data_IF_737918196000
#
_entry.id   IF_737918196000
#
_cell.length_a   1.000
_cell.length_b   1.000
_cell.length_c   1.000
_cell.angle_alpha   90.00
_cell.angle_beta   90.00
_cell.angle_gamma   90.00
#
_symmetry.space_group_name_H-M   'P 1'
#
loop_
_entity.id
_entity.type
_entity.pdbx_description
1 polymer ?
#
# COMPACT_ATOMS: atom_id res chain seq x y z
N UNK A 1 -5.22 -8.69 15.86
CA UNK A 1 -6.26 -8.29 15.96
C UNK A 1 -7.60 -9.54 15.80
N UNK A 2 -8.34 -9.96 16.85
CA UNK A 2 -9.22 -10.45 16.90
C UNK A 2 -10.46 -9.70 16.24
N UNK A 3 -10.74 -9.97 15.37
CA UNK A 3 -11.82 -9.69 14.37
C UNK A 3 -13.08 -10.25 14.85
N UNK A 4 -13.83 -9.18 15.41
CA UNK A 4 -15.17 -9.82 15.78
C UNK A 4 -15.93 -9.66 14.70
N UNK A 5 -16.95 -10.59 14.38
CA UNK A 5 -17.64 -10.68 12.94
C UNK A 5 -17.99 -9.53 13.18
N UNK A 6 -18.59 -8.66 11.67
CA UNK A 6 -19.30 -7.81 11.64
C UNK A 6 -20.64 -7.50 12.39
N UNK A 7 -21.27 -8.60 12.03
CA UNK A 7 -22.69 -9.39 12.40
C UNK A 7 -22.32 -9.09 13.78
N UNK A 8 -21.63 -9.38 14.82
CA UNK A 8 -21.76 -9.39 16.51
C UNK A 8 -21.07 -7.75 16.88
N UNK A 9 -20.98 -7.04 15.82
CA UNK A 9 -20.61 -5.78 15.98
C UNK A 9 -21.36 -4.58 16.43
N UNK A 10 -21.33 -4.46 17.90
CA UNK A 10 -22.56 -3.18 18.57
C UNK A 10 -21.82 -2.04 18.29
N UNK A 11 -20.71 -1.40 17.43
CA UNK A 11 -20.29 -0.31 16.63
C UNK A 11 -19.28 -0.80 15.72
N UNK A 12 -19.19 0.12 14.36
CA UNK A 12 -18.30 -0.09 13.72
C UNK A 12 -17.27 1.35 13.57
N UNK A 13 -15.98 0.77 14.20
CA UNK A 13 -14.84 2.18 13.64
C UNK A 13 -14.60 2.60 15.30
N UNK A 14 -14.07 3.86 15.23
CA UNK A 14 -14.20 4.32 16.52
C UNK A 14 -14.27 6.19 15.65
N UNK A 15 -15.76 6.72 16.53
CA UNK A 15 -15.73 7.82 16.09
C UNK A 15 -16.12 8.72 17.62
N UNK A 16 -15.71 8.48 18.98
CA UNK A 16 -15.36 9.01 19.85
C UNK A 16 -14.05 8.62 20.59
N UNK A 17 -13.19 9.30 20.96
CA UNK A 17 -11.96 9.00 21.92
C UNK A 17 -12.13 7.92 22.91
N UNK A 18 -13.13 7.31 23.76
CA UNK A 18 -13.59 6.79 24.22
C UNK A 18 -14.17 5.22 23.67
N UNK A 19 -13.72 4.92 22.59
CA UNK A 19 -14.24 3.99 21.75
C UNK A 19 -13.11 3.24 21.25
N UNK A 20 -11.86 3.95 21.54
CA UNK A 20 -10.37 3.28 21.42
C UNK A 20 -10.19 2.40 22.27
N UNK A 21 -9.70 1.19 22.07
CA UNK A 21 -8.92 0.45 22.73
C UNK A 21 -8.19 0.63 23.73
N UNK A 22 -8.14 0.01 25.24
CA UNK A 22 -6.83 0.24 26.09
C UNK A 22 -5.29 0.79 25.80
N UNK A 23 -5.03 -0.26 25.12
CA UNK A 23 -3.78 -0.66 24.14
C UNK A 23 -3.23 0.99 23.38
N UNK A 24 -4.86 1.06 22.44
CA UNK A 24 -4.65 2.46 21.34
C UNK A 24 -4.45 3.51 22.31
N UNK A 25 -5.05 3.81 23.03
CA UNK A 25 -5.38 4.95 24.46
C UNK A 25 -3.98 5.05 25.26
N UNK A 26 -3.45 3.88 25.80
CA UNK A 26 -2.15 3.80 26.54
C UNK A 26 -1.02 4.12 25.09
N UNK A 27 -1.19 3.97 24.41
CA UNK A 27 0.24 3.79 23.20
C UNK A 27 -0.10 5.68 23.16
N UNK A 28 -0.85 5.71 22.74
CA UNK A 28 -1.62 7.73 22.47
C UNK A 28 -0.88 8.51 23.42
N UNK A 29 -1.19 8.11 24.49
CA UNK A 29 -0.63 8.62 25.75
C UNK A 29 1.43 8.32 25.96
N UNK A 30 1.89 7.54 25.55
CA UNK A 30 2.97 7.39 25.25
C UNK A 30 3.62 8.37 24.34
N UNK A 31 3.05 9.49 23.94
CA UNK A 31 3.72 10.21 22.82
C UNK A 31 4.30 11.24 23.20
N UNK A 32 5.49 11.07 23.22
CA UNK A 32 6.87 12.37 23.84
C UNK A 32 6.62 13.30 22.37
N UNK A 33 6.03 13.65 21.74
CA UNK A 33 6.35 14.64 21.07
C UNK A 33 7.32 14.84 19.90
N UNK A 34 8.13 14.02 19.81
CA UNK A 34 9.28 14.01 19.56
C UNK A 34 9.25 14.65 17.39
N UNK A 35 8.55 14.99 17.54
CA UNK A 35 8.15 14.85 15.68
C UNK A 35 8.62 14.56 14.48
N UNK A 36 9.37 13.65 14.69
CA UNK A 36 9.64 12.10 14.06
C UNK A 36 8.89 11.87 12.86
N UNK A 37 7.22 11.43 13.15
CA UNK A 37 6.14 11.23 12.61
C UNK A 37 5.47 11.81 11.68
N UNK A 38 5.89 13.19 11.80
CA UNK A 38 5.80 14.67 11.31
C UNK A 38 6.20 14.57 10.27
N UNK A 39 7.54 14.84 10.52
CA UNK A 39 8.82 14.67 9.61
C UNK A 39 8.85 13.92 8.32
N UNK A 40 8.09 12.42 8.89
CA UNK A 40 8.20 11.77 7.94
C UNK A 40 6.86 11.24 7.09
N UNK A 41 5.96 12.27 7.34
CA UNK A 41 4.70 11.44 6.56
C UNK A 41 4.80 12.48 5.38
N UNK A 42 4.24 11.69 4.36
CA UNK A 42 4.63 11.86 2.97
C UNK A 42 3.25 13.17 3.03
N UNK A 43 2.41 12.83 3.49
CA UNK A 43 0.87 14.31 3.39
C UNK A 43 1.26 15.64 3.92
N UNK A 44 1.71 15.50 5.11
CA UNK A 44 2.45 17.04 5.75
C UNK A 44 3.36 17.08 5.15
N UNK A 45 4.03 16.22 4.23
CA UNK A 45 5.85 17.29 3.36
C UNK A 45 4.53 17.57 2.16
N UNK A 46 3.93 17.52 1.65
CA UNK A 46 3.09 17.10 0.33
C UNK A 46 1.94 18.92 0.83
N UNK A 47 1.67 19.52 2.17
CA UNK A 47 1.15 20.59 3.11
C UNK A 47 -0.61 20.08 2.86
N UNK A 48 -1.04 18.92 2.68
CA UNK A 48 -2.54 18.48 3.18
C UNK A 48 -2.60 18.57 4.60
N UNK A 49 -3.80 18.37 4.86
CA UNK A 49 -4.01 18.54 6.53
C UNK A 49 -3.40 17.60 7.48
N UNK A 50 -2.67 16.38 6.93
CA UNK A 50 -2.77 15.79 7.82
C UNK A 50 -0.95 16.02 9.08
N UNK A 51 -1.36 16.24 10.07
CA UNK A 51 0.06 16.00 11.03
C UNK A 51 0.00 15.04 11.80
N UNK A 52 0.97 13.85 11.22
CA UNK A 52 0.63 12.33 12.62
C UNK A 52 0.58 12.51 14.15
N UNK A 53 1.65 13.84 14.20
CA UNK A 53 2.24 14.33 15.57
C UNK A 53 0.54 14.75 16.53
N UNK A 54 0.46 15.87 15.25
CA UNK A 54 -0.73 16.52 15.96
C UNK A 54 -2.61 15.77 16.27
N UNK A 55 -2.59 14.84 14.99
CA UNK A 55 -3.49 13.71 15.22
C UNK A 55 -3.41 13.28 16.73
N UNK A 56 -2.35 12.73 17.06
CA UNK A 56 -2.56 11.80 18.40
C UNK A 56 -2.70 12.86 19.13
N UNK A 57 -2.07 13.55 19.65
CA UNK A 57 -2.24 14.57 20.42
C UNK A 57 -3.76 15.22 20.48
N UNK A 58 -4.29 15.48 19.16
CA UNK A 58 -5.74 15.96 19.17
C UNK A 58 -6.51 14.68 20.06
N UNK A 59 -5.88 13.40 20.13
CA UNK A 59 -6.99 12.53 20.64
C UNK A 59 -6.40 12.27 22.15
N UNK A 60 -5.55 12.55 22.45
CA UNK A 60 -4.94 12.69 23.67
C UNK A 60 -5.96 13.61 24.58
N UNK A 61 -5.80 14.81 23.92
CA UNK A 61 -6.53 15.91 24.15
C UNK A 61 -7.55 15.25 24.62
N UNK A 62 -8.73 14.94 23.46
CA UNK A 62 -9.89 14.70 23.51
C UNK A 62 -10.43 14.26 24.54
N UNK A 63 -9.30 12.91 25.09
CA UNK A 63 -9.49 12.06 26.04
C UNK A 63 -9.38 12.65 27.62
N UNK A 64 -8.54 13.01 28.15
CA UNK A 64 -7.93 13.38 29.32
C UNK A 64 -7.78 15.35 29.23
N UNK A 65 -7.94 16.09 28.49
CA UNK A 65 -8.09 17.46 28.32
C UNK A 65 -6.34 17.96 28.30
N UNK A 66 -6.35 18.94 28.26
CA UNK A 66 -5.54 20.05 27.70
C UNK A 66 -4.87 20.49 29.26
N UNK A 67 -3.40 20.47 29.28
CA UNK A 67 -2.64 21.55 29.58
C UNK A 67 -1.70 22.32 29.24
N UNK A 68 -1.25 23.36 29.75
CA UNK A 68 -0.52 24.10 29.22
C UNK A 68 0.87 23.65 29.39
N UNK A 69 1.42 22.64 29.51
CA UNK A 69 2.57 22.06 29.79
C UNK A 69 3.69 22.18 28.75
N UNK A 70 4.77 22.82 28.52
CA UNK A 70 5.51 23.17 27.51
C UNK A 70 6.11 21.88 27.37
N UNK A 71 6.12 20.88 25.78
CA UNK A 71 7.23 19.86 26.00
C UNK A 71 8.27 19.83 25.78
N UNK A 72 9.15 19.93 26.73
CA UNK A 72 10.47 20.20 26.76
C UNK A 72 11.38 19.05 25.84
N UNK A 73 12.19 19.70 24.70
CA UNK A 73 12.68 19.25 23.40
C UNK A 73 12.31 18.65 22.30
N UNK A 74 11.08 19.20 22.41
CA UNK A 74 10.37 18.93 21.17
C UNK A 74 11.14 19.75 20.11
N UNK A 75 11.41 19.39 18.79
CA UNK A 75 11.58 20.34 17.58
C UNK A 75 10.26 21.37 16.93
N UNK A 76 9.39 20.84 17.42
CA UNK A 76 8.40 21.29 16.80
C UNK A 76 7.05 21.24 18.23
N UNK A 77 7.05 22.05 18.78
CA UNK A 77 6.14 22.89 20.00
C UNK A 77 4.82 22.60 19.95
N UNK A 78 3.87 21.58 20.06
CA UNK A 78 2.53 21.67 19.95
C UNK A 78 1.78 22.92 20.59
N UNK A 79 0.85 23.69 19.64
CA UNK A 79 0.08 25.03 20.33
C UNK A 79 -0.14 24.55 21.69
N UNK A 80 -0.17 25.75 22.55
CA UNK A 80 -0.54 25.72 23.60
C UNK A 80 -2.23 25.19 23.45
N UNK A 81 -2.67 23.76 24.34
CA UNK A 81 -4.22 23.58 24.18
C UNK A 81 -4.95 24.02 25.28
N UNK A 82 -4.50 25.15 26.24
CA UNK A 82 -5.30 25.62 27.34
C UNK A 82 -5.66 24.32 28.91
N UNK A 83 -5.84 24.65 29.58
CA UNK A 83 -6.56 24.32 30.62
C UNK A 83 -8.07 23.85 30.61
N UNK A 84 -8.53 22.57 30.09
CA UNK A 84 -9.94 22.24 29.96
C UNK A 84 -9.73 20.40 30.55
N UNK A 85 -11.14 20.40 30.95
CA UNK A 85 -11.45 18.86 31.51
C UNK A 85 -11.37 17.98 29.81
N UNK A 86 -11.38 16.79 29.82
CA UNK A 86 -11.57 15.79 28.58
C UNK A 86 -12.68 16.04 28.36
N UNK A 87 -13.34 15.26 26.73
CA UNK A 87 -14.82 15.45 26.67
C UNK A 87 -14.37 13.93 25.84
N UNK A 88 -14.27 12.38 26.79
CA UNK A 88 -14.14 11.20 25.52
C UNK A 88 -15.23 10.60 25.01
N UNK A 89 -16.47 11.65 25.21
CA UNK A 89 -17.81 10.84 24.56
C UNK A 89 -17.86 12.15 23.12
N UNK A 90 -16.90 13.31 23.43
CA UNK A 90 -16.98 13.96 21.59
C UNK A 90 -17.08 13.41 20.54
N UNK A 91 -17.37 13.80 19.97
CA UNK A 91 -17.01 13.51 18.13
C UNK A 91 -15.98 13.28 17.81
N UNK A 92 -15.03 12.71 17.24
CA UNK A 92 -13.75 12.99 16.69
C UNK A 92 -13.22 14.04 15.54
N UNK A 93 -14.20 13.44 14.69
CA UNK A 93 -14.34 14.15 13.54
C UNK A 93 -15.65 15.23 13.09
N UNK A 94 -14.98 16.53 12.67
CA UNK A 94 -15.77 17.89 12.83
C UNK A 94 -15.60 18.26 14.25
N UNK A 95 -14.97 18.11 15.50
CA UNK A 95 -15.19 18.43 17.05
C UNK A 95 -13.40 18.61 17.30
N UNK A 96 -12.97 17.59 16.88
CA UNK A 96 -11.06 16.98 17.20
C UNK A 96 -10.35 17.54 16.53
N UNK A 97 -10.17 17.16 15.18
CA UNK A 97 -9.73 16.74 13.75
C UNK A 97 -10.96 16.95 12.41
N UNK A 98 -10.49 17.56 11.52
CA UNK A 98 -11.10 17.93 10.56
C UNK A 98 -10.95 16.51 9.48
N UNK A 99 -12.11 16.56 8.61
CA UNK A 99 -12.34 15.05 8.03
C UNK A 99 -11.21 14.76 7.25
N UNK A 100 -11.13 15.95 5.99
CA UNK A 100 -9.75 16.37 5.63
C UNK A 100 -8.42 15.73 5.94
N UNK A 101 -8.29 15.65 7.23
CA UNK A 101 -7.09 15.32 8.51
C UNK A 101 -6.98 13.64 8.43
N UNK A 102 -8.41 13.23 8.36
CA UNK A 102 -8.48 10.79 8.13
C UNK A 102 -7.86 11.25 6.31
N UNK A 103 -7.94 11.63 5.65
CA UNK A 103 -9.20 11.15 4.22
C UNK A 103 -7.42 12.05 3.42
N UNK A 104 -6.16 12.70 4.12
CA UNK A 104 -5.01 12.83 3.45
C UNK A 104 -4.10 11.37 3.83
N UNK A 105 -4.29 10.47 4.59
CA UNK A 105 -3.28 9.58 4.60
C UNK A 105 -3.46 8.42 3.70
N UNK A 106 -1.98 8.11 3.31
CA UNK A 106 -1.87 7.15 2.55
C UNK A 106 -1.46 5.86 2.90
N UNK A 107 -2.06 5.76 4.18
CA UNK A 107 -1.92 4.10 5.10
C UNK A 107 -0.08 3.75 4.95
N UNK A 108 0.96 4.72 4.52
CA UNK A 108 2.62 4.17 4.26
C UNK A 108 2.62 3.71 5.59
N UNK A 109 2.79 4.02 6.50
CA UNK A 109 3.07 3.67 7.87
C UNK A 109 4.45 4.16 8.02
N UNK A 110 5.24 5.45 7.40
CA UNK A 110 6.00 6.07 7.69
C UNK A 110 6.35 6.79 8.72
N UNK A 111 5.10 7.32 9.84
CA UNK A 111 4.61 7.76 10.77
C UNK A 111 5.45 6.21 11.86
N UNK A 112 4.06 5.65 11.83
CA UNK A 112 4.91 3.74 12.50
C UNK A 112 6.73 3.60 12.25
N UNK A 113 6.92 3.83 11.15
CA UNK A 113 8.25 3.26 10.93
C UNK A 113 9.49 4.31 12.02
N UNK A 114 9.13 5.40 12.01
CA UNK A 114 9.80 6.65 12.58
C UNK A 114 9.67 6.87 14.23
N UNK A 115 8.43 6.32 14.63
CA UNK A 115 7.94 6.52 16.13
C UNK A 115 8.86 5.74 16.88
N UNK A 116 9.67 6.59 18.14
CA UNK A 116 10.33 5.88 19.16
C UNK A 116 9.47 4.79 20.34
N UNK A 117 8.35 5.30 19.93
CA UNK A 117 6.79 4.97 21.19
C UNK A 117 6.44 3.58 20.30
N UNK A 118 6.44 3.41 19.10
CA UNK A 118 5.83 2.67 18.13
C UNK A 118 4.39 2.62 18.06
N UNK A 119 3.99 4.06 18.50
CA UNK A 119 2.19 4.51 18.34
C UNK A 119 1.65 3.91 16.65
N UNK A 120 0.96 3.07 16.72
CA UNK A 120 0.34 2.43 15.65
C UNK A 120 -0.91 3.21 14.93
N UNK A 121 -0.32 4.30 13.95
CA UNK A 121 -1.17 5.80 13.58
C UNK A 121 -1.99 5.39 12.49
N UNK A 122 -1.77 4.98 11.88
CA UNK A 122 -2.59 4.56 10.20
C UNK A 122 -3.52 3.50 10.84
N UNK A 123 -3.43 2.03 11.91
CA UNK A 123 -4.26 1.64 12.63
C UNK A 123 -5.94 2.45 13.27
N UNK A 124 -5.33 3.61 14.18
CA UNK A 124 -6.04 4.46 14.63
C UNK A 124 -6.75 5.24 13.51
N UNK A 125 -6.21 5.72 12.16
CA UNK A 125 -6.74 6.57 11.21
C UNK A 125 -7.73 5.65 10.32
N UNK A 126 -7.90 4.02 10.11
CA UNK A 126 -8.25 3.43 9.58
C UNK A 126 -9.75 2.92 10.53
N UNK A 127 -9.36 3.13 12.09
CA UNK A 127 -10.75 2.83 12.98
C UNK A 127 -11.06 4.02 12.65
N UNK A 128 -11.35 4.74 12.83
CA UNK A 128 -12.03 6.37 12.61
C UNK A 128 -12.05 6.09 11.16
N UNK A 129 -11.36 5.95 10.16
CA UNK A 129 -12.32 5.76 8.18
C UNK A 129 -13.53 4.97 8.54
N UNK A 130 -13.70 3.79 9.37
CA UNK A 130 -14.64 2.60 9.64
C UNK A 130 -15.94 3.56 10.10
N UNK A 131 -15.43 4.40 10.89
CA UNK A 131 -17.18 5.03 11.86
C UNK A 131 -17.27 5.78 10.64
N UNK A 132 -16.36 6.76 9.58
CA UNK A 132 -16.88 7.60 9.07
C UNK A 132 -17.72 7.11 7.65
N UNK A 133 -17.33 5.89 7.35
CA UNK A 133 -17.44 5.11 6.22
C UNK A 133 -18.91 4.58 6.35
N UNK A 134 -19.20 3.40 8.02
CA UNK A 134 -20.05 2.16 7.79
C UNK A 134 -21.19 3.22 8.43
N UNK A 135 -21.04 3.85 9.53
CA UNK A 135 -21.91 4.71 10.36
C UNK A 135 -22.59 5.98 9.80
N UNK A 136 -21.34 6.70 9.19
CA UNK A 136 -22.12 8.03 8.40
C UNK A 136 -22.24 8.15 6.98
N UNK A 137 -21.78 6.86 6.11
CA UNK A 137 -21.82 6.66 4.68
C UNK A 137 -20.47 8.04 4.20
N UNK A 138 -19.84 8.69 4.99
CA UNK A 138 -18.97 9.44 4.77
C UNK A 138 -17.76 9.05 4.17
N UNK A 139 -17.23 9.61 2.44
CA UNK A 139 -16.41 9.12 1.94
C UNK A 139 -15.89 10.08 1.20
N UNK A 140 -14.95 11.11 0.99
CA UNK A 140 -15.08 12.15 -0.01
C UNK A 140 -14.46 11.36 -1.46
N UNK A 141 -14.57 12.71 -2.50
CA UNK A 141 -13.78 12.25 -4.07
C UNK A 141 -14.81 11.30 -4.60
N UNK A 142 -14.04 9.99 -5.03
CA UNK A 142 -14.39 9.20 -5.51
C UNK A 142 -14.67 8.28 -4.94
N UNK A 143 -14.55 8.12 -3.54
CA UNK A 143 -14.83 6.72 -2.62
C UNK A 143 -16.02 6.23 -2.61
N UNK A 144 -17.22 6.64 -2.66
CA UNK A 144 -18.44 6.32 -2.77
C UNK A 144 -18.67 5.79 -4.22
N UNK A 145 -18.50 5.88 -5.35
CA UNK A 145 -18.60 5.23 -6.69
C UNK A 145 -17.57 3.78 -6.67
N UNK A 146 -16.01 4.07 -6.48
CA UNK A 146 -15.14 2.95 -6.02
C UNK A 146 -15.68 1.98 -5.41
N UNK A 147 -15.94 2.02 -4.03
CA UNK A 147 -16.84 1.21 -3.27
C UNK A 147 -18.09 0.91 -3.85
N UNK A 148 -19.01 1.58 -4.25
CA UNK A 148 -20.00 0.66 -5.58
C UNK A 148 -19.20 -0.10 -6.64
N UNK A 149 -18.35 0.26 -7.33
CA UNK A 149 -18.34 -0.46 -8.17
C UNK A 149 -17.28 -1.94 -7.28
N UNK A 150 -17.08 -2.16 -6.50
CA UNK A 150 -16.20 -3.26 -6.08
C UNK A 150 -17.18 -4.19 -4.97
N UNK A 151 -18.29 -3.32 -4.90
CA UNK A 151 -19.66 -4.28 -4.55
C UNK A 151 -20.02 -5.37 -5.29
N UNK A 152 -20.38 -4.10 -6.95
CA UNK A 152 -21.12 -4.56 -7.70
C UNK A 152 -20.24 -5.56 -8.81
N UNK A 153 -19.06 -5.31 -9.14
CA UNK A 153 -18.62 -6.06 -10.09
C UNK A 153 -17.57 -6.99 -9.62
N UNK A 154 -16.94 -5.77 -8.33
CA UNK A 154 -15.83 -7.11 -7.43
C UNK A 154 -14.35 -6.54 -7.91
N UNK A 155 -14.37 -5.42 -8.80
CA UNK A 155 -13.33 -4.43 -9.43
C UNK A 155 -13.32 -2.92 -9.11
N UNK A 156 -12.52 -2.02 -9.13
CA UNK A 156 -12.66 -1.03 -8.69
C UNK A 156 -12.76 0.16 -9.17
N UNK A 157 -12.35 -0.03 -10.43
CA UNK A 157 -12.85 0.74 -11.41
C UNK A 157 -14.75 0.40 -12.52
N UNK A 158 -14.79 -0.48 -11.83
CA UNK A 158 -16.03 -1.50 -12.53
C UNK A 158 -16.23 -2.14 -13.60
N UNK A 159 -14.82 -2.10 -14.27
CA UNK A 159 -14.70 -3.30 -15.04
C UNK A 159 -15.73 -4.32 -14.76
N UNK A 160 -16.06 -5.12 -16.43
CA UNK A 160 -15.83 -6.65 -16.48
C UNK A 160 -14.58 -7.27 -15.19
N UNK A 161 -14.92 -8.56 -14.95
CA UNK A 161 -14.16 -9.44 -14.40
C UNK A 161 -13.17 -10.28 -15.54
N UNK A 162 -13.96 -10.38 -16.58
CA UNK A 162 -13.33 -10.85 -17.87
C UNK A 162 -12.05 -10.34 -18.73
N UNK A 163 -12.16 -8.66 -18.45
CA UNK A 163 -11.41 -7.81 -19.02
C UNK A 163 -10.03 -8.05 -18.21
N UNK A 164 -9.73 -8.46 -16.73
CA UNK A 164 -8.57 -9.11 -16.36
C UNK A 164 -7.84 -10.12 -17.16
N UNK A 165 -8.05 -11.14 -17.89
CA UNK A 165 -7.63 -11.46 -18.74
C UNK A 165 -6.73 -10.61 -19.86
N UNK A 166 -7.33 -9.30 -20.57
CA UNK A 166 -7.44 -9.21 -21.52
C UNK A 166 -5.55 -8.97 -21.97
N UNK A 167 -4.64 -8.36 -20.75
CA UNK A 167 -3.09 -8.49 -21.40
C UNK A 167 -2.52 -9.28 -21.23
N UNK A 168 -3.25 -11.07 -21.43
CA UNK A 168 -2.89 -12.17 -21.54
C UNK A 168 -3.06 -12.63 -22.67
N UNK A 169 -3.96 -12.19 -22.86
CA UNK A 169 -5.03 -13.32 -23.96
C UNK A 169 -3.57 -13.96 -25.26
N UNK A 170 -2.95 -12.65 -26.14
CA UNK A 170 -1.75 -13.00 -27.14
C UNK A 170 -0.76 -14.01 -26.35
N UNK A 171 -0.73 -13.70 -25.02
CA UNK A 171 0.64 -14.45 -24.56
C UNK A 171 0.12 -15.92 -24.14
N UNK A 172 -1.23 -16.49 -24.16
CA UNK A 172 -1.84 -17.42 -24.08
C UNK A 172 -1.16 -17.97 -22.73
N UNK A 173 -1.34 -16.99 -21.63
CA UNK A 173 -1.29 -17.87 -20.14
C UNK A 173 -2.10 -18.40 -19.62
N UNK A 174 -1.92 -19.72 -19.01
CA UNK A 174 -2.51 -20.81 -18.52
C UNK A 174 -3.14 -20.03 -17.57
N UNK A 175 -4.68 -20.28 -17.51
CA UNK A 175 -5.82 -19.98 -16.87
C UNK A 175 -5.99 -21.18 -15.96
N UNK A 176 -5.74 -21.05 -14.45
CA UNK A 176 -6.20 -22.15 -13.24
C UNK A 176 -7.38 -22.57 -13.25
N UNK A 177 -7.27 -23.84 -13.13
CA UNK A 177 -8.39 -24.86 -13.57
C UNK A 177 -8.78 -26.05 -12.32
N UNK A 178 -9.75 -25.95 -11.57
CA UNK A 178 -9.95 -26.98 -10.57
C UNK A 178 -9.32 -28.89 -11.29
N UNK A 179 -8.73 -29.32 -10.34
CA UNK A 179 -8.39 -30.74 -10.75
C UNK A 179 -6.75 -30.44 -11.01
N UNK A 180 -6.26 -29.47 -11.73
CA UNK A 180 -5.08 -29.22 -12.37
C UNK A 180 -4.49 -27.82 -11.42
N UNK A 181 -3.45 -29.07 -11.25
CA UNK A 181 -2.15 -28.14 -10.02
C UNK A 181 -1.04 -27.44 -10.59
N UNK A 182 -0.53 -26.56 -10.22
CA UNK A 182 -0.05 -25.68 -10.68
C UNK A 182 1.31 -25.36 -9.62
N UNK A 183 3.01 -24.69 -9.91
CA UNK A 183 3.72 -24.47 -8.72
C UNK A 183 3.45 -23.55 -8.28
N UNK A 184 3.04 -22.38 -9.16
CA UNK A 184 2.74 -20.92 -9.19
C UNK A 184 1.03 -20.34 -9.30
N UNK A 185 0.47 -20.09 -8.58
CA UNK A 185 -0.70 -18.93 -9.01
C UNK A 185 -0.10 -17.37 -9.15
N UNK A 186 0.15 -17.13 -10.45
CA UNK A 186 -0.25 -15.51 -10.50
C UNK A 186 -1.42 -14.98 -10.29
N UNK A 187 -1.56 -13.93 -9.21
CA UNK A 187 -2.95 -12.97 -9.36
C UNK A 187 -2.15 -11.68 -9.55
N UNK A 188 -2.82 -10.98 -10.62
CA UNK A 188 -2.39 -9.99 -11.68
C UNK A 188 -2.76 -8.86 -10.67
N UNK A 189 -4.15 -8.49 -9.98
CA UNK A 189 -4.55 -7.53 -8.79
C UNK A 189 -5.51 -6.84 -10.25
N UNK A 190 -6.09 -5.28 -9.52
CA UNK A 190 -6.45 -4.08 -10.07
C UNK A 190 -5.25 -3.63 -11.16
N UNK A 191 -4.02 -3.45 -10.95
CA UNK A 191 -3.28 -3.20 -12.25
C UNK A 191 -3.51 -3.84 -13.77
N UNK A 192 -4.31 -5.09 -13.74
CA UNK A 192 -4.59 -5.62 -14.49
C UNK A 192 -5.01 -4.92 -15.52
N UNK A 193 -6.11 -4.06 -15.23
CA UNK A 193 -6.44 -3.01 -16.15
C UNK A 193 -5.90 -1.43 -16.20
N UNK A 194 -4.72 -1.20 -16.09
CA UNK A 194 -3.83 -0.19 -16.07
C UNK A 194 -3.03 -0.53 -17.28
N UNK A 195 -3.14 -0.06 -18.21
CA UNK A 195 -1.92 -0.24 -19.62
C UNK A 195 -0.58 -0.02 -19.07
N UNK A 196 -0.38 1.12 -18.06
CA UNK A 196 0.91 0.93 -17.71
C UNK A 196 1.74 -0.24 -17.07
N UNK A 197 0.89 -0.77 -16.28
CA UNK A 197 0.90 -1.78 -15.21
C UNK A 197 1.07 -3.12 -16.07
N UNK A 198 0.31 -3.44 -17.22
CA UNK A 198 -0.11 -4.35 -18.35
C UNK A 198 0.85 -4.76 -18.80
N UNK A 199 2.26 -3.97 -18.93
CA UNK A 199 3.69 -4.17 -19.32
C UNK A 199 4.49 -5.00 -18.47
N UNK A 200 4.30 -4.69 -17.11
CA UNK A 200 4.95 -5.33 -16.03
C UNK A 200 4.73 -6.39 -15.96
N UNK A 201 3.40 -7.13 -15.82
CA UNK A 201 2.62 -8.76 -15.81
C UNK A 201 3.12 -9.06 -17.15
N UNK A 202 3.11 -8.63 -18.41
CA UNK A 202 3.64 -9.00 -19.04
C UNK A 202 5.12 -9.62 -19.59
N UNK A 203 5.96 -8.42 -19.33
CA UNK A 203 7.76 -8.78 -18.60
C UNK A 203 7.33 -10.32 -17.29
N UNK A 204 7.02 -10.02 -16.16
CA UNK A 204 6.90 -11.29 -15.66
C UNK A 204 6.19 -12.53 -16.13
N UNK A 205 5.32 -12.74 -16.92
CA UNK A 205 5.47 -13.98 -17.80
C UNK A 205 6.06 -14.29 -18.99
N UNK A 206 6.87 -13.56 -19.26
CA UNK A 206 8.10 -13.50 -19.99
C UNK A 206 9.40 -14.08 -19.19
N UNK A 207 9.42 -13.73 -18.15
CA UNK A 207 10.60 -14.58 -17.18
C UNK A 207 10.00 -15.36 -16.50
N UNK A 208 8.79 -15.75 -16.28
CA UNK A 208 8.33 -16.94 -15.85
C UNK A 208 8.56 -17.83 -16.73
N UNK A 209 8.10 -17.68 -18.08
CA UNK A 209 8.27 -18.95 -19.15
C UNK A 209 9.88 -18.98 -19.49
N UNK A 210 10.69 -18.00 -19.54
CA UNK A 210 12.42 -18.37 -19.91
C UNK A 210 12.74 -19.12 -18.23
N UNK A 211 12.07 -19.34 -17.67
CA UNK A 211 12.16 -19.95 -16.29
C UNK A 211 11.95 -21.43 -15.84
N UNK A 212 11.16 -21.61 -17.20
CA UNK A 212 10.63 -23.03 -16.98
C UNK A 212 9.28 -23.14 -16.16
N UNK A 213 8.26 -21.92 -15.08
CA UNK A 213 7.99 -22.19 -14.34
C UNK A 213 6.49 -22.64 -14.53
N UNK A 214 6.07 -23.56 -13.91
CA UNK A 214 4.48 -23.70 -13.91
C UNK A 214 3.50 -23.28 -13.48
N UNK A 215 2.82 -22.37 -13.99
CA UNK A 215 2.52 -21.02 -13.50
C UNK A 215 1.06 -21.02 -14.06
N UNK A 216 -0.08 -20.85 -13.53
CA UNK A 216 -1.93 -20.18 -14.04
C UNK A 216 -1.78 -18.92 -13.31
N UNK A 217 -2.39 -18.24 -14.09
CA UNK A 217 -3.57 -16.77 -13.60
C UNK A 217 -4.93 -17.33 -13.48
N UNK A 218 -5.61 -16.52 -12.54
CA UNK A 218 -6.74 -16.40 -12.18
C UNK A 218 -7.84 -15.89 -13.71
N UNK A 219 -7.42 -15.41 -13.84
CA UNK A 219 -8.17 -14.17 -15.29
C UNK A 219 -9.47 -13.95 -15.00
N UNK A 220 -10.35 -13.91 -15.18
CA UNK A 220 -11.94 -13.20 -15.24
C UNK A 220 -12.21 -14.28 -13.56
N UNK A 221 -11.93 -15.42 -13.24
CA UNK A 221 -12.57 -15.54 -11.45
C UNK A 221 -11.59 -14.73 -10.72
N UNK A 222 -10.74 -14.26 -10.92
CA UNK A 222 -9.86 -13.13 -10.02
C UNK A 222 -11.00 -12.06 -9.62
N UNK A 223 -11.47 -11.50 -8.30
CA UNK A 223 -11.98 -10.34 -7.58
C UNK A 223 -10.58 -9.90 -6.91
N UNK A 224 -10.97 -8.09 -6.87
CA UNK A 224 -10.23 -7.41 -5.84
C UNK A 224 -10.05 -8.11 -4.63
N UNK A 225 -8.97 -7.67 -3.79
CA UNK A 225 -8.19 -8.08 -2.99
C UNK A 225 -9.34 -7.51 -1.53
N UNK A 226 -9.67 -6.23 -1.56
CA UNK A 226 -10.46 -5.60 -0.77
C UNK A 226 -9.66 -4.60 0.04
N UNK A 227 -8.45 -4.60 -0.70
CA UNK A 227 -7.41 -3.75 -0.02
C UNK A 227 -7.77 -2.00 0.33
N UNK A 228 -8.49 -1.33 -0.74
CA UNK A 228 -9.17 -0.66 -1.20
C UNK A 228 -10.31 -0.25 -0.46
N UNK A 229 -11.07 -0.67 -0.26
CA UNK A 229 -12.60 -1.05 0.47
C UNK A 229 -11.87 -0.94 2.11
N UNK A 230 -11.00 -1.74 2.56
CA UNK A 230 -10.49 -1.41 3.83
C UNK A 230 -9.68 -0.27 4.16
N UNK A 231 -8.95 0.22 3.13
CA UNK A 231 -8.79 1.45 3.50
C UNK A 231 -9.32 2.73 3.28
N UNK A 232 -10.54 2.88 2.94
CA UNK A 232 -11.66 3.98 3.04
C UNK A 232 -12.18 3.00 4.23
N UNK A 233 -12.45 2.32 4.43
CA UNK A 233 -12.71 2.31 6.08
C UNK A 233 -14.12 1.10 5.46
N UNK A 234 -14.62 1.02 4.63
CA UNK A 234 -15.81 -0.31 4.30
C UNK A 234 -14.79 -1.53 4.43
N UNK A 235 -14.89 -2.01 5.88
CA UNK A 235 -14.78 -3.38 6.48
C UNK A 235 -15.51 -4.61 5.68
N UNK A 236 -17.22 -4.21 5.09
CA UNK A 236 -18.11 -5.04 5.15
C UNK A 236 -17.61 -5.35 3.44
N UNK A 237 -17.49 -4.75 2.66
CA UNK A 237 -17.39 -4.58 1.19
C UNK A 237 -15.67 -5.57 1.26
N UNK A 238 -15.31 -5.14 2.00
CA UNK A 238 -13.40 -6.08 2.36
C UNK A 238 -13.49 -6.85 2.71
N UNK A 239 -14.56 -7.93 3.60
CA UNK A 239 -14.72 -8.90 3.91
C UNK A 239 -15.69 -9.82 2.55
N UNK A 240 -16.78 -9.20 1.74
CA UNK A 240 -17.48 -9.72 0.98
C UNK A 240 -16.44 -10.33 -0.17
N UNK A 241 -15.13 -9.55 -0.31
CA UNK A 241 -14.69 -9.51 -1.77
C UNK A 241 -13.50 -10.49 -1.59
N UNK A 242 -13.03 -10.98 0.04
CA UNK A 242 -11.90 -11.73 0.63
C UNK A 242 -12.54 -12.61 0.45
N UNK A 243 -13.68 -13.29 0.79
CA UNK A 243 -14.57 -14.21 1.01
C UNK A 243 -14.22 -14.84 -0.06
N UNK A 244 -15.04 -14.25 -1.73
CA UNK A 244 -15.28 -14.89 -3.04
C UNK A 244 -14.08 -14.98 -3.49
N UNK A 245 -13.01 -14.06 -3.49
CA UNK A 245 -11.77 -14.50 -3.33
C UNK A 245 -10.88 -15.87 -3.01
N UNK A 246 -10.99 -15.80 -1.89
CA UNK A 246 -10.98 -16.91 -0.89
C UNK A 246 -11.50 -18.30 -1.54
N UNK A 247 -12.52 -18.50 -1.80
CA UNK A 247 -13.76 -19.34 -2.56
C UNK A 247 -12.74 -19.77 -3.50
N UNK A 248 -12.69 -19.19 -4.28
CA UNK A 248 -12.07 -19.24 -6.01
C UNK A 248 -11.40 -20.07 -5.28
N UNK A 249 -9.64 -19.56 -4.68
CA UNK A 249 -8.94 -19.82 -3.96
C UNK A 249 -8.68 -21.53 -3.79
N UNK A 250 -9.71 -21.57 -2.82
CA UNK A 250 -10.22 -23.16 -2.15
C UNK A 250 -10.07 -24.35 -3.37
N UNK A 251 -10.86 -23.78 -4.46
CA UNK A 251 -11.02 -24.61 -5.14
C UNK A 251 -10.02 -25.26 -6.18
N UNK A 252 -8.74 -24.51 -5.87
CA UNK A 252 -7.58 -24.50 -7.15
C UNK A 252 -6.67 -25.07 -6.15
N UNK A 253 -5.57 -25.91 -6.59
CA UNK A 253 -4.36 -26.68 -5.93
C UNK A 253 -3.47 -26.13 -7.19
N UNK A 254 -1.89 -25.59 -5.87
CA UNK A 254 -1.02 -24.32 -6.04
C UNK A 254 -0.01 -24.82 -4.81
N UNK A 255 1.22 -24.95 -5.23
CA UNK A 255 2.12 -24.40 -4.04
C UNK A 255 2.06 -23.28 -3.37
N UNK A 256 2.06 -21.80 -4.32
CA UNK A 256 2.34 -20.26 -3.89
C UNK A 256 1.40 -19.66 -4.56
N UNK A 257 1.13 -18.14 -3.84
CA UNK A 257 1.04 -17.11 -5.02
C UNK A 257 2.01 -16.27 -5.50
N UNK A 258 2.47 -15.77 -6.60
CA UNK A 258 3.25 -14.46 -6.91
C UNK A 258 2.31 -13.75 -7.25
N UNK A 259 2.40 -12.57 -6.72
CA UNK A 259 2.39 -10.84 -7.59
C UNK A 259 3.32 -9.75 -7.83
N UNK A 260 3.00 -9.37 -8.29
CA UNK A 260 3.67 -8.16 -8.23
C UNK A 260 3.66 -6.82 -8.02
N UNK A 261 1.96 -6.66 -7.06
CA UNK A 261 1.33 -5.92 -6.54
C UNK A 261 1.26 -6.11 -4.80
N UNK A 262 2.25 -5.18 -4.19
CA UNK A 262 2.71 -5.52 -2.71
C UNK A 262 1.32 -5.64 -1.79
N UNK A 263 0.04 -4.32 -2.35
CA UNK A 263 -1.44 -4.58 -2.00
C UNK A 263 -1.64 -5.65 -1.87
N UNK A 264 -1.77 -6.33 -2.97
CA UNK A 264 -2.16 -7.93 -3.46
C UNK A 264 -1.28 -8.61 -2.26
N UNK A 265 0.02 -8.78 -2.24
CA UNK A 265 0.87 -9.66 -0.63
C UNK A 265 0.42 -9.47 -0.11
N UNK A 266 0.14 -8.29 0.82
CA UNK A 266 0.03 -8.04 2.01
C UNK A 266 -1.34 -8.48 2.20
N UNK A 267 -2.48 -7.96 1.46
CA UNK A 267 -3.84 -9.03 2.04
C UNK A 267 -3.90 -10.39 1.82
N UNK A 268 -3.63 -10.53 1.00
CA UNK A 268 -3.40 -12.24 1.31
C UNK A 268 -2.65 -12.99 1.89
N UNK A 269 -1.34 -12.38 2.27
CA UNK A 269 -0.45 -12.84 3.24
C UNK A 269 -1.19 -12.56 4.71
N UNK A 270 -1.02 -11.64 4.92
CA UNK A 270 -1.54 -11.06 6.11
C UNK A 270 -2.87 -10.63 6.65
N UNK A 271 -3.58 -10.06 5.91
CA UNK A 271 -4.78 -9.68 6.46
C UNK A 271 -6.03 -10.99 6.49
N UNK A 272 -5.99 -12.01 4.96
CA UNK A 272 -6.63 -12.90 4.69
C UNK A 272 -6.63 -14.04 6.23
N UNK A 273 -5.81 -14.05 7.23
CA UNK A 273 -5.55 -14.91 8.19
C UNK A 273 -6.68 -14.53 9.51
N UNK A 274 -6.98 -13.32 9.01
CA UNK A 274 -8.03 -12.83 10.04
C UNK A 274 -9.57 -14.01 9.60
N UNK A 275 -9.32 -14.30 8.53
CA UNK A 275 -10.65 -15.19 7.86
C UNK A 275 -10.43 -16.33 7.72
N UNK A 276 -9.19 -16.87 8.35
CA UNK A 276 -9.12 -18.81 8.82
C UNK A 276 -7.96 -19.26 7.49
N UNK A 277 -7.88 -18.29 6.30
CA UNK A 277 -7.14 -18.73 5.53
C UNK A 277 -5.58 -18.35 5.96
N UNK A 278 -4.38 -19.02 5.50
CA UNK A 278 -2.94 -18.70 5.13
C UNK A 278 -2.65 -19.56 3.94
N UNK A 279 -2.07 -18.51 3.01
CA UNK A 279 -1.02 -18.53 1.80
C UNK A 279 0.10 -18.36 1.32
N UNK A 280 0.86 -19.18 1.21
CA UNK A 280 2.77 -18.65 1.08
C UNK A 280 2.14 -17.65 -0.45
N UNK A 281 2.43 -16.49 -0.04
CA UNK A 281 2.50 -15.43 -1.18
C UNK A 281 3.92 -14.92 -1.26
N UNK A 282 4.31 -14.51 -2.56
CA UNK A 282 5.64 -13.68 -2.79
C UNK A 282 5.47 -12.99 -3.94
N UNK A 283 6.46 -11.88 -3.13
CA UNK A 283 6.47 -10.64 -4.26
C UNK A 283 7.33 -11.18 -5.45
N UNK A 284 6.92 -10.40 -7.39
CA UNK A 284 7.39 -11.04 -8.06
C UNK A 284 9.31 -11.03 -7.68
N UNK A 285 9.42 -10.24 -7.02
CA UNK A 285 10.83 -9.49 -7.09
C UNK A 285 11.68 -10.49 -6.21
N UNK A 286 11.04 -10.76 -5.13
CA UNK A 286 11.73 -11.77 -4.22
C UNK A 286 11.68 -13.21 -4.98
N UNK A 287 10.37 -13.96 -5.77
CA UNK A 287 10.43 -15.05 -6.60
C UNK A 287 11.42 -14.88 -7.42
N UNK A 288 11.12 -13.86 -8.57
CA UNK A 288 12.74 -13.42 -9.35
C UNK A 288 13.85 -13.96 -8.52
N UNK A 289 14.35 -13.25 -7.75
CA UNK A 289 15.72 -13.31 -7.06
C UNK A 289 16.34 -14.92 -6.81
N UNK A 290 14.83 -15.62 -6.44
CA UNK A 290 15.06 -16.89 -5.76
C UNK A 290 15.85 -17.98 -6.70
N UNK A 291 14.71 -17.79 -8.65
CA UNK A 291 15.15 -18.36 -9.79
C UNK A 291 16.40 -17.41 -10.12
N UNK A 292 16.63 -16.81 -9.94
CA UNK A 292 18.34 -16.01 -10.29
C UNK A 292 19.07 -17.30 -9.10
N UNK A 293 19.03 -17.08 -7.67
CA UNK A 293 20.10 -17.81 -6.81
C UNK A 293 19.30 -19.34 -7.19
N UNK A 294 19.28 -19.82 -7.50
CA UNK A 294 18.85 -21.26 -7.93
C UNK A 294 19.28 -21.59 -9.64
N UNK A 295 19.88 -20.78 -10.25
CA UNK A 295 20.30 -20.88 -11.25
C UNK A 295 19.22 -21.32 -12.59
N UNK A 296 17.73 -21.47 -11.95
CA UNK A 296 16.35 -21.40 -13.21
C UNK A 296 16.58 -20.44 -14.13
N UNK A 297 16.93 -19.16 -14.19
CA UNK A 297 17.10 -18.17 -14.69
C UNK A 297 18.35 -17.27 -14.53
N UNK A 298 18.79 -16.98 -15.72
CA UNK A 298 20.42 -16.46 -15.78
C UNK A 298 20.60 -15.32 -16.65
N UNK A 299 20.00 -14.24 -15.93
CA UNK A 299 20.06 -13.07 -17.13
C UNK A 299 21.61 -12.47 -17.05
N UNK A 300 21.43 -11.59 -18.22
CA UNK A 300 23.03 -11.09 -18.92
C UNK A 300 23.12 -9.58 -18.38
N UNK A 301 24.09 -8.79 -18.55
CA UNK A 301 23.69 -7.77 -18.14
C UNK A 301 23.08 -6.81 -19.07
N UNK A 302 22.08 -5.97 -18.39
CA UNK A 302 20.83 -5.21 -18.98
C UNK A 302 22.03 -3.98 -19.67
N UNK A 303 22.74 -4.46 -20.82
CA UNK A 303 23.43 -3.58 -22.17
C UNK A 303 22.43 -2.39 -22.00
N UNK A 304 21.29 -1.93 -22.51
CA UNK A 304 20.47 -1.06 -22.39
C UNK A 304 20.71 0.32 -21.29
N UNK A 305 20.86 -0.54 -20.17
CA UNK A 305 20.47 0.14 -18.63
C UNK A 305 22.12 0.52 -17.97
N UNK A 306 23.29 0.16 -19.26
CA UNK A 306 24.60 0.41 -18.95
C UNK A 306 24.70 1.65 -17.96
N UNK A 307 24.67 2.66 -19.09
CA UNK A 307 24.96 3.92 -18.66
C UNK A 307 24.32 4.89 -18.17
N UNK A 308 22.95 4.13 -18.19
CA UNK A 308 21.86 5.33 -16.83
C UNK A 308 21.99 4.68 -15.77
N UNK A 309 22.34 6.14 -15.11
CA UNK A 309 21.49 6.26 -13.10
C UNK A 309 20.10 5.45 -13.17
N UNK A 310 20.47 4.50 -12.37
CA UNK A 310 19.32 3.75 -12.04
C UNK A 310 18.84 4.21 -10.37
N UNK A 311 17.58 4.20 -9.56
CA UNK A 311 17.49 4.69 -8.47
C UNK A 311 16.64 3.53 -8.32
N UNK A 312 15.92 3.07 -6.97
CA UNK A 312 15.39 2.28 -6.78
C UNK A 312 13.97 2.81 -5.82
N UNK A 313 12.78 3.05 -5.86
CA UNK A 313 11.51 3.19 -5.31
C UNK A 313 10.99 2.29 -4.39
N UNK A 314 11.18 2.21 -3.19
CA UNK A 314 11.00 1.21 -2.55
C UNK A 314 9.25 0.90 -2.25
N UNK A 315 8.71 0.37 -2.21
CA UNK A 315 6.86 0.24 -1.69
C UNK A 315 7.15 0.62 -0.68
N UNK A 316 5.48 1.11 0.08
CA UNK A 316 5.78 1.05 1.21
C UNK A 316 4.55 -0.63 1.63
N UNK A 317 4.22 -1.28 1.12
CA UNK A 317 3.61 -2.03 1.38
C UNK A 317 4.40 -3.33 1.23
N UNK A 318 5.58 -3.69 0.70
CA UNK A 318 6.52 -4.26 0.12
C UNK A 318 7.71 -4.10 1.72
N UNK A 319 8.10 -3.06 1.69
CA UNK A 319 9.17 -2.82 2.56
C UNK A 319 8.45 -2.61 4.04
N UNK A 320 7.58 -1.66 4.55
CA UNK A 320 7.28 -1.18 5.83
C UNK A 320 6.77 -2.23 6.20
N UNK A 321 5.63 -2.90 5.68
CA UNK A 321 4.51 -3.72 6.27
C UNK A 321 4.89 -4.93 5.90
N UNK A 322 5.52 -5.61 4.91
CA UNK A 322 6.55 -7.23 4.82
C UNK A 322 7.85 -6.70 5.05
N UNK A 323 8.83 -5.87 5.26
CA UNK A 323 10.14 -6.24 5.31
C UNK A 323 11.13 -5.94 4.12
N UNK A 324 10.38 -6.69 3.47
CA UNK A 324 11.27 -6.78 1.67
C UNK A 324 11.86 -5.75 1.21
N UNK A 325 13.37 -5.60 1.37
CA UNK A 325 13.80 -4.02 0.76
C UNK A 325 14.92 -4.88 -0.17
N UNK A 326 15.33 -6.01 0.04
CA UNK A 326 16.63 -6.49 -0.09
C UNK A 326 16.56 -7.42 -1.48
N UNK A 327 15.27 -7.82 -1.50
CA UNK A 327 15.35 -9.02 -2.66
C UNK A 327 15.28 -7.95 -3.87
N UNK A 328 14.66 -6.91 -3.96
CA UNK A 328 14.98 -5.92 -5.57
C UNK A 328 16.27 -5.65 -5.70
N UNK A 329 16.98 -4.53 -4.40
CA UNK A 329 18.47 -4.79 -4.82
C UNK A 329 19.25 -5.64 -5.20
N UNK A 330 19.26 -6.68 -4.57
CA UNK A 330 19.68 -7.68 -5.15
C UNK A 330 19.75 -8.41 -6.72
N UNK A 331 18.29 -8.66 -6.90
CA UNK A 331 17.86 -8.46 -8.11
C UNK A 331 18.57 -7.69 -9.15
N UNK A 332 18.57 -6.39 -9.02
CA UNK A 332 18.91 -5.56 -10.01
C UNK A 332 20.33 -5.61 -10.05
N UNK A 333 20.81 -5.82 -8.86
CA UNK A 333 22.37 -6.44 -8.96
C UNK A 333 22.56 -7.59 -9.67
N UNK A 334 22.25 -8.36 -9.92
CA UNK A 334 22.36 -9.43 -10.76
C UNK A 334 22.23 -9.16 -12.35
N UNK A 335 21.48 -8.33 -12.32
CA UNK A 335 21.39 -7.80 -14.13
C UNK A 335 22.30 -6.89 -14.49
N UNK A 336 23.21 -6.40 -13.61
CA UNK A 336 24.48 -5.76 -13.57
C UNK A 336 24.10 -4.29 -13.38
N UNK A 337 22.91 -3.78 -12.95
CA UNK A 337 22.67 -2.47 -12.60
C UNK A 337 23.12 -2.07 -11.11
N UNK A 338 23.97 -1.01 -11.07
CA UNK A 338 24.31 -0.22 -9.78
C UNK A 338 23.35 0.50 -9.75
N UNK A 339 22.86 0.68 -8.28
CA UNK A 339 21.40 1.34 -7.54
C UNK A 339 22.40 2.40 -7.49
N UNK A 340 21.68 3.84 -7.61
CA UNK A 340 22.21 5.19 -6.86
C UNK A 340 21.15 5.43 -5.88
N UNK A 341 21.17 5.12 -4.44
CA UNK A 341 19.87 5.46 -3.74
C UNK A 341 19.92 7.07 -3.51
N UNK A 342 18.35 7.03 -3.12
CA UNK A 342 18.20 8.41 -3.05
C UNK A 342 18.03 8.41 -1.37
N UNK A 343 18.28 9.75 -1.20
CA UNK A 343 18.20 10.22 0.35
C UNK A 343 17.65 9.45 1.45
N UNK A 344 16.34 9.18 0.85
CA UNK A 344 15.06 8.45 2.07
C UNK A 344 15.26 7.37 1.19
N UNK A 345 15.34 6.11 1.62
CA UNK A 345 15.58 5.03 0.66
C UNK A 345 14.95 3.40 1.62
N UNK A 346 15.19 2.38 1.42
CA UNK A 346 14.60 1.78 2.28
C UNK A 346 13.09 1.50 3.25
N UNK A 347 13.01 1.00 4.08
CA UNK A 347 12.02 1.22 5.34
C UNK A 347 11.91 2.98 5.63
N UNK A 348 12.59 3.90 4.98
CA UNK A 348 12.21 5.11 5.52
C UNK A 348 12.49 5.86 4.02
N UNK A 349 11.96 5.17 2.95
CA UNK A 349 11.66 6.01 1.74
C UNK A 349 10.40 6.29 1.81
N UNK A 350 10.40 7.79 1.00
CA UNK A 350 9.22 8.39 0.72
C UNK A 350 8.13 7.88 0.16
N UNK A 351 6.91 8.35 0.30
CA UNK A 351 5.75 7.09 -0.11
C UNK A 351 5.30 7.53 -1.39
N UNK A 352 5.02 7.16 -2.97
CA UNK A 352 4.96 7.58 -3.87
C UNK A 352 3.19 8.52 -4.02
N UNK A 353 2.06 8.32 -2.81
CA UNK A 353 1.07 8.71 -2.59
C UNK A 353 0.15 8.12 -3.17
N UNK A 354 0.09 6.30 -3.48
CA UNK A 354 -0.83 5.94 -4.09
C UNK A 354 -1.39 4.89 -3.32
N UNK A 355 -1.19 4.72 -2.32
CA UNK A 355 -1.86 3.94 -1.10
C UNK A 355 -3.14 4.58 -0.61
N UNK A 356 -3.68 3.77 0.81
CA UNK A 356 -4.87 4.09 1.21
C UNK A 356 -6.04 4.85 0.88
N UNK A 357 -6.13 5.10 -0.51
CA UNK A 357 -7.53 5.28 -1.40
C UNK A 357 -6.94 6.75 -1.82
N UNK A 358 -5.67 7.78 -1.47
CA UNK A 358 -5.65 9.01 -1.02
C UNK A 358 -5.57 9.40 -2.96
N UNK A 359 -5.44 8.43 -4.20
CA UNK A 359 -5.71 9.13 -5.08
C UNK A 359 -7.43 9.42 -5.67
N UNK A 360 -8.02 8.37 -4.58
CA UNK A 360 -9.57 8.63 -5.06
C UNK A 360 -10.51 9.56 -4.31
N UNK A 361 -9.87 10.22 -3.01
CA UNK A 361 -10.29 10.77 -2.06
C UNK A 361 -9.77 12.50 -2.40
N UNK A 362 -8.63 12.75 -3.12
CA UNK A 362 -8.08 13.42 -3.70
C UNK A 362 -8.29 14.96 -3.00
N UNK A 363 -7.48 14.79 -1.13
CA UNK A 363 -7.38 15.83 -0.18
C UNK A 363 -6.56 16.78 -1.12
N UNK A 364 -6.61 18.40 -1.26
CA UNK A 364 -5.79 19.21 -1.87
C UNK A 364 -4.43 19.89 -0.81
N UNK A 365 -3.20 19.36 -1.48
CA UNK A 365 -1.76 20.30 -0.72
C UNK A 365 -1.13 21.06 -1.80
N UNK A 366 -0.07 21.73 -0.72
CA UNK A 366 0.47 22.42 -1.69
C UNK A 366 1.46 22.31 -2.91
N UNK A 367 1.26 20.45 -2.82
CA UNK A 367 2.43 20.20 -4.22
C UNK A 367 1.97 18.56 -4.02
N UNK A 368 1.50 17.77 -4.92
CA UNK A 368 1.42 16.43 -4.75
C UNK A 368 2.80 15.68 -4.20
N UNK A 369 2.23 14.21 -3.50
CA UNK A 369 3.35 13.37 -3.08
C UNK A 369 4.20 13.11 -4.26
N UNK A 370 3.50 12.06 -5.00
CA UNK A 370 4.50 11.68 -6.34
C UNK A 370 5.45 12.83 -7.01
N UNK A 371 4.89 13.74 -6.65
CA UNK A 371 6.26 15.08 -7.21
C UNK A 371 7.37 14.84 -6.48
N UNK A 372 6.78 15.29 -4.89
CA UNK A 372 8.05 15.11 -4.57
C UNK A 372 9.07 14.07 -4.51
N UNK A 373 8.85 12.86 -4.49
CA UNK A 373 9.64 11.73 -4.92
C UNK A 373 9.90 11.82 -6.15
N UNK A 374 9.63 12.38 -7.26
CA UNK A 374 10.05 12.72 -8.47
C UNK A 374 11.56 13.44 -8.68
N UNK A 375 10.88 14.60 -7.61
CA UNK A 375 12.42 15.75 -6.92
C UNK A 375 13.46 14.70 -6.43
N UNK A 376 13.29 13.71 -5.54
CA UNK A 376 14.04 12.85 -4.64
C UNK A 376 15.01 12.09 -5.93
N UNK A 377 14.48 11.89 -7.01
CA UNK A 377 15.22 11.04 -7.75
C UNK A 377 15.74 11.69 -8.88
N UNK A 378 15.50 13.54 -8.94
CA UNK A 378 16.18 14.37 -10.16
C UNK A 378 17.00 14.58 -9.29
N UNK A 379 17.48 14.85 -7.91
CA UNK A 379 18.03 15.54 -7.15
C UNK A 379 19.70 14.67 -7.11
N UNK A 380 19.40 13.42 -7.48
CA UNK A 380 20.38 12.50 -7.49
C UNK A 380 20.97 12.09 -9.25
N UNK A 381 20.09 12.59 -10.07
CA UNK A 381 20.28 12.63 -11.50
C UNK A 381 20.11 11.20 -11.87
N UNK A 382 18.85 10.53 -11.36
CA UNK A 382 18.50 9.63 -11.74
C UNK A 382 17.93 9.73 -13.28
N UNK A 383 18.11 8.29 -14.36
CA UNK A 383 17.61 8.07 -15.65
C UNK A 383 16.21 7.50 -15.79
N UNK A 384 16.28 6.40 -14.50
CA UNK A 384 15.28 5.23 -14.30
C UNK A 384 15.45 5.35 -12.81
N UNK A 385 13.57 5.49 -12.67
CA UNK A 385 13.39 5.13 -11.39
C UNK A 385 12.79 3.65 -11.39
N UNK A 386 13.49 2.44 -10.88
CA UNK A 386 13.04 0.93 -10.89
C UNK A 386 11.62 0.85 -9.54
N UNK A 387 10.69 0.29 -9.86
CA UNK A 387 9.41 0.14 -8.87
C UNK A 387 9.20 -1.16 -8.63
N UNK A 388 8.20 -1.50 -7.96
CA UNK A 388 7.55 -3.13 -8.23
C UNK A 388 6.34 -2.90 -7.12
N UNK A 389 5.30 -2.02 -7.63
CA UNK A 389 4.26 -1.62 -7.41
C UNK A 389 3.19 -1.07 -8.47
N UNK A 390 2.23 -1.63 -8.80
CA UNK A 390 1.71 -0.99 -9.71
C UNK A 390 1.13 0.88 -9.20
N UNK A 391 0.44 1.21 -8.24
CA UNK A 391 -0.05 2.11 -7.67
C UNK A 391 1.56 3.05 -8.01
N UNK A 392 3.08 2.43 -7.31
CA UNK A 392 3.76 3.41 -7.52
C UNK A 392 4.35 3.69 -9.22
N UNK A 393 4.00 2.63 -9.77
CA UNK A 393 4.20 3.27 -11.28
C UNK A 393 3.34 4.07 -11.51
N UNK A 394 1.52 3.92 -11.41
CA UNK A 394 0.78 4.62 -11.95
C UNK A 394 0.75 6.07 -11.04
N UNK A 395 1.37 6.20 -10.25
CA UNK A 395 1.99 7.34 -9.47
C UNK A 395 3.40 8.66 -9.84
N UNK A 396 4.19 7.76 -10.06
CA UNK A 396 5.54 8.24 -10.39
C UNK A 396 5.29 8.57 -11.78
N UNK A 397 4.70 7.92 -12.89
CA UNK A 397 4.00 8.26 -14.32
C UNK A 397 3.88 9.11 -14.40
N UNK A 398 2.41 9.51 -13.24
CA UNK A 398 1.53 10.01 -13.47
C UNK A 398 2.17 11.99 -13.03
N UNK A 399 3.39 11.98 -13.00
CA UNK A 399 4.47 13.01 -12.58
C UNK A 399 4.27 13.59 -14.27
N UNK A 400 4.30 15.17 -13.99
CA UNK A 400 4.14 15.91 -14.76
C UNK A 400 5.19 17.00 -15.05
N UNK A 401 5.57 16.74 -16.04
CA UNK A 401 7.21 17.97 -16.97
C UNK A 401 8.03 16.53 -16.63
N UNK A 402 9.46 17.34 -16.62
CA UNK A 402 10.16 16.59 -16.56
C UNK A 402 11.02 15.36 -15.85
N UNK A 403 10.76 14.21 -16.40
CA UNK A 403 11.21 13.22 -14.98
C UNK A 403 12.18 11.93 -15.37
N UNK A 404 12.44 10.90 -14.99
CA UNK A 404 13.05 10.01 -14.83
C UNK A 404 12.00 9.18 -15.67
N UNK A 405 12.58 8.41 -16.65
CA UNK A 405 11.75 7.01 -17.18
C UNK A 405 11.42 5.82 -15.94
N UNK A 406 10.78 5.42 -15.60
CA UNK A 406 9.50 4.65 -14.66
C UNK A 406 9.58 3.19 -15.21
N UNK A 407 10.47 2.07 -14.79
CA UNK A 407 10.60 0.90 -15.49
C UNK A 407 9.91 -0.42 -13.96
N UNK A 408 9.38 -1.36 -13.83
CA UNK A 408 8.97 -2.10 -13.12
C UNK A 408 10.35 -3.16 -12.76
N UNK A 409 10.96 -3.82 -11.77
CA UNK A 409 12.00 -4.66 -11.62
C UNK A 409 11.90 -6.19 -12.84
N UNK A 410 10.73 -5.90 -13.25
CA UNK A 410 10.12 -7.20 -14.07
C UNK A 410 10.33 -7.17 -15.50
N UNK A 411 10.21 -5.95 -15.76
CA UNK A 411 10.38 -5.31 -16.89
C UNK A 411 12.39 -5.31 -17.48
N UNK A 412 12.54 -4.39 -16.08
CA UNK A 412 14.06 -4.61 -16.12
C UNK A 412 14.88 -5.85 -16.59
N UNK A 413 14.41 -6.72 -15.84
CA UNK A 413 14.79 -8.31 -16.03
C UNK A 413 14.52 -9.27 -16.90
N UNK A 414 13.43 -9.16 -17.60
CA UNK A 414 12.90 -9.28 -18.53
C UNK A 414 13.45 -8.90 -19.93
N UNK A 415 14.13 -7.32 -19.96
CA UNK A 415 15.07 -6.69 -20.97
C UNK A 415 16.54 -7.54 -20.83
N UNK A 416 17.14 -7.88 -19.71
CA UNK A 416 18.04 -9.05 -19.31
C UNK A 416 18.10 -9.96 -19.69
N UNK A 417 17.09 -10.44 -20.30
CA UNK A 417 16.91 -12.43 -20.79
C UNK A 417 16.82 -12.39 -22.14
N UNK A 418 16.65 -11.01 -23.13
CA UNK A 418 16.66 -10.98 -24.23
C UNK A 418 18.37 -11.35 -24.88
#
# INVERSE_FOLDING_TARGET
>A
MLFRSLLDAKEYGVGKPVEFRWNQLLSFDACVQCGKCEAACPAFAAGQPLNPKKLIQDLVTGMVGGSDAAYAGSPTPGLPVGHHAGEPNRPIVSSLIEADTLWSCTTCRACVQECPMLIEHVDAIVDMRRNQTLVHGTVPGKGPEVLANLRETGTAGGYDKAARYDWAVDLNAPVAQPGKPVDVLLVAGEGAFDMRYQRTLRALVTVLNKAGVDYAVLGGDETDTGDVARRLGDEATFQQLARQLAGTLANLTFKRIVTADPHVMHSLRNEYRSLGTRYDVLHHTSFIADLVASGKLSPKAADALRDKRVTYHDPCYLGRYNGETDAPRKLLKSIGIQIVEMERNGKRGRCCGGGGGAPLTDIPGKQRIPDIRIADARAIGADVVAVGCPNCTAMLEGVVGPRPEVLDVAELVAAALE
#
